data_IF_444236089824
#
_entry.id   IF_444236089824
#
_cell.length_a   1.000
_cell.length_b   1.000
_cell.length_c   1.000
_cell.angle_alpha   90.00
_cell.angle_beta   90.00
_cell.angle_gamma   90.00
#
_symmetry.space_group_name_H-M   'P 1'
#
loop_
_entity.id
_entity.type
_entity.pdbx_description
1 polymer ?
#
# COMPACT_ATOMS: atom_id res chain seq x y z
N UNK A 1 -21.81 26.05 -7.18
CA UNK A 1 -20.65 26.27 -8.35
C UNK A 1 -19.75 25.33 -8.64
N UNK A 2 -20.11 24.25 -9.37
CA UNK A 2 -19.19 23.75 -9.60
C UNK A 2 -18.13 23.46 -10.94
N UNK A 3 -16.70 23.30 -10.70
CA UNK A 3 -15.92 23.66 -11.94
C UNK A 3 -16.60 22.96 -13.10
N UNK A 4 -16.12 23.82 -14.08
CA UNK A 4 -16.37 23.24 -15.55
C UNK A 4 -15.67 22.85 -16.05
N UNK A 5 -15.43 21.55 -16.71
CA UNK A 5 -13.89 21.17 -18.05
C UNK A 5 -13.99 22.70 -18.84
N UNK A 6 -14.44 23.44 -19.34
CA UNK A 6 -14.48 24.46 -20.17
C UNK A 6 -15.56 25.73 -19.83
N UNK A 7 -14.62 27.06 -19.98
CA UNK A 7 -15.13 28.03 -19.24
C UNK A 7 -14.85 29.19 -20.75
N UNK A 8 -15.97 29.87 -21.04
CA UNK A 8 -15.84 30.82 -21.72
C UNK A 8 -15.31 31.94 -21.24
N UNK A 9 -13.66 32.56 -21.66
CA UNK A 9 -13.79 34.01 -20.95
C UNK A 9 -13.26 35.11 -22.22
N UNK A 10 -12.71 36.44 -21.58
CA UNK A 10 -12.64 37.45 -22.71
C UNK A 10 -11.51 36.96 -23.95
N UNK A 11 -10.26 36.40 -23.25
CA UNK A 11 -8.98 35.60 -23.94
C UNK A 11 -9.51 34.37 -24.55
N UNK A 12 -10.66 33.92 -24.55
CA UNK A 12 -11.10 32.39 -25.44
C UNK A 12 -12.00 31.11 -24.55
N UNK A 13 -12.04 29.95 -25.27
CA UNK A 13 -12.41 29.12 -24.09
C UNK A 13 -11.38 28.44 -23.43
N UNK A 14 -11.39 28.14 -22.17
CA UNK A 14 -10.23 27.60 -21.31
C UNK A 14 -10.54 26.13 -21.26
N UNK A 15 -9.64 25.61 -20.98
CA UNK A 15 -10.07 24.00 -20.81
C UNK A 15 -9.71 23.69 -19.24
N UNK A 16 -9.90 22.35 -18.58
CA UNK A 16 -9.31 21.99 -17.67
C UNK A 16 -9.35 20.50 -17.71
N UNK A 17 -8.43 19.85 -17.04
CA UNK A 17 -8.47 18.16 -17.64
C UNK A 17 -9.86 17.73 -16.70
N UNK A 18 -10.10 16.28 -17.47
CA UNK A 18 -11.58 15.74 -16.83
C UNK A 18 -11.30 14.79 -15.78
N UNK A 19 -11.82 14.66 -14.90
CA UNK A 19 -11.60 13.35 -14.23
C UNK A 19 -12.00 12.13 -14.44
N UNK A 20 -11.55 11.14 -14.93
CA UNK A 20 -11.77 9.43 -14.70
C UNK A 20 -12.62 9.21 -13.57
N UNK A 21 -13.33 8.12 -13.99
CA UNK A 21 -14.62 7.69 -12.67
C UNK A 21 -13.23 6.59 -12.05
N UNK A 22 -11.98 6.19 -12.66
CA UNK A 22 -11.24 5.52 -11.57
C UNK A 22 -9.83 5.84 -11.82
N UNK A 23 -9.05 5.90 -10.89
CA UNK A 23 -7.89 6.03 -11.27
C UNK A 23 -6.73 4.85 -11.67
N UNK A 24 -6.18 4.70 -12.61
CA UNK A 24 -5.33 3.91 -12.67
C UNK A 24 -3.61 3.98 -12.70
N UNK A 25 -2.54 2.76 -12.55
CA UNK A 25 -1.19 3.36 -12.46
C UNK A 25 -0.98 3.19 -13.88
N UNK A 26 0.55 3.26 -13.64
CA UNK A 26 1.11 3.98 -14.66
C UNK A 26 1.39 2.92 -15.92
N UNK A 27 1.81 1.53 -14.98
CA UNK A 27 1.67 0.50 -15.95
C UNK A 27 0.29 -0.03 -16.86
N UNK A 28 -0.80 0.06 -16.44
CA UNK A 28 -2.11 0.28 -16.99
C UNK A 28 -2.08 0.99 -17.85
N UNK A 29 -1.56 2.09 -18.03
CA UNK A 29 -2.15 3.16 -19.16
C UNK A 29 -0.29 3.10 -20.13
N UNK A 30 1.02 2.26 -19.31
CA UNK A 30 2.21 2.71 -20.44
C UNK A 30 2.46 1.59 -20.14
N UNK A 31 3.91 0.68 -20.38
CA UNK A 31 4.82 0.18 -20.46
C UNK A 31 5.44 0.72 -19.84
N UNK A 32 5.64 -0.43 -18.20
CA UNK A 32 7.11 0.46 -17.14
C UNK A 32 7.92 -0.86 -17.15
N UNK A 33 9.18 -0.33 -17.01
CA UNK A 33 10.43 -0.85 -17.49
C UNK A 33 10.91 -1.22 -15.80
N UNK A 34 10.76 -0.22 -15.16
CA UNK A 34 11.18 -0.51 -13.27
C UNK A 34 10.40 0.23 -12.50
N UNK A 35 10.40 -0.86 -11.12
CA UNK A 35 9.34 0.05 -9.99
C UNK A 35 9.98 0.47 -8.99
N UNK A 36 10.13 1.66 -8.57
CA UNK A 36 10.34 2.20 -6.99
C UNK A 36 9.66 2.31 -6.48
N UNK A 37 9.80 1.34 -4.89
CA UNK A 37 8.46 1.19 -3.25
C UNK A 37 8.73 2.54 -2.90
N UNK A 38 7.68 2.73 -2.70
CA UNK A 38 7.32 3.91 -1.63
C UNK A 38 6.72 5.45 -1.78
N UNK A 39 5.72 6.07 -0.82
CA UNK A 39 5.40 7.47 -0.99
C UNK A 39 5.69 8.07 -0.22
N UNK A 40 6.81 9.03 -0.13
CA UNK A 40 7.58 8.63 -1.61
C UNK A 40 8.30 7.43 -1.16
N UNK A 41 9.87 7.44 -2.26
CA UNK A 41 10.48 6.41 -1.70
C UNK A 41 11.62 6.79 -1.31
N UNK A 42 12.49 6.79 -0.72
CA UNK A 42 13.72 7.11 0.24
C UNK A 42 14.90 7.22 -0.36
N UNK A 43 15.52 8.43 -0.38
CA UNK A 43 16.34 9.00 -0.84
C UNK A 43 17.78 8.08 -1.55
N UNK A 44 18.08 7.06 -0.73
CA UNK A 44 18.81 6.51 -1.02
C UNK A 44 18.30 5.06 -2.16
N UNK A 45 17.13 4.68 -2.15
CA UNK A 45 16.73 4.14 -3.03
C UNK A 45 16.55 4.73 -4.44
N UNK A 46 16.16 6.05 -4.43
CA UNK A 46 16.19 7.19 -5.64
C UNK A 46 17.58 6.69 -6.31
N UNK A 47 18.56 7.25 -5.46
CA UNK A 47 20.09 7.41 -6.18
C UNK A 47 20.14 6.09 -6.43
N UNK A 48 20.07 5.28 -6.19
CA UNK A 48 20.44 3.77 -6.60
C UNK A 48 19.89 3.44 -7.53
N UNK A 49 18.52 3.53 -7.80
CA UNK A 49 17.88 3.82 -9.56
C UNK A 49 18.64 4.52 -10.53
N UNK A 50 18.97 5.82 -9.67
CA UNK A 50 19.75 6.38 -11.22
C UNK A 50 21.35 6.13 -11.58
N UNK A 51 21.68 5.41 -10.50
CA UNK A 51 22.71 4.44 -10.40
C UNK A 51 22.90 3.56 -11.78
N UNK A 52 21.63 2.39 -11.05
CA UNK A 52 21.37 1.26 -12.33
C UNK A 52 20.80 2.23 -13.74
N UNK A 53 20.26 2.55 -13.52
CA UNK A 53 19.88 3.31 -14.97
C UNK A 53 21.53 4.01 -15.99
N UNK A 54 22.65 4.79 -15.43
CA UNK A 54 23.19 5.43 -15.78
C UNK A 54 24.57 3.73 -16.38
N UNK A 55 24.04 3.03 -15.22
CA UNK A 55 25.31 1.79 -15.31
C UNK A 55 24.90 1.20 -16.72
N UNK A 56 23.67 1.17 -16.91
CA UNK A 56 22.89 0.01 -17.93
C UNK A 56 23.43 1.48 -19.29
N UNK A 57 23.34 2.36 -19.23
CA UNK A 57 23.61 3.13 -20.41
C UNK A 57 24.97 3.16 -20.77
N UNK A 58 25.83 2.67 -19.73
CA UNK A 58 27.62 2.25 -19.52
C UNK A 58 27.61 1.14 -20.94
N UNK A 59 26.62 0.04 -20.52
CA UNK A 59 26.93 -1.13 -21.02
C UNK A 59 26.85 -2.30 -20.13
N UNK A 60 26.27 -1.67 -18.99
CA UNK A 60 26.35 -2.90 -17.82
C UNK A 60 24.52 -3.38 -17.95
N UNK A 61 24.77 -4.67 -17.53
CA UNK A 61 23.26 -5.85 -17.78
C UNK A 61 22.28 -5.10 -16.78
N UNK A 62 21.42 -4.46 -17.40
CA UNK A 62 20.25 -3.95 -16.94
C UNK A 62 19.15 -5.01 -15.98
N UNK A 63 18.47 -4.86 -15.07
CA UNK A 63 17.42 -5.75 -14.56
C UNK A 63 16.42 -5.97 -15.58
N UNK A 64 15.42 -7.17 -15.39
CA UNK A 64 14.35 -7.86 -16.24
C UNK A 64 13.18 -6.20 -16.12
N UNK A 65 12.74 -6.16 -17.31
CA UNK A 65 11.60 -5.80 -17.49
C UNK A 65 10.38 -5.91 -16.05
N UNK A 66 9.91 -4.86 -15.17
CA UNK A 66 8.79 -5.24 -14.46
C UNK A 66 9.30 -5.17 -13.09
N UNK A 67 10.77 -5.46 -12.84
CA UNK A 67 11.63 -5.04 -11.76
C UNK A 67 11.42 -4.39 -10.67
N UNK A 68 10.93 -4.15 -9.47
CA UNK A 68 10.55 -3.81 -8.52
C UNK A 68 12.01 -3.66 -7.42
N UNK A 69 12.63 -2.40 -7.85
CA UNK A 69 14.12 -2.27 -7.40
C UNK A 69 13.65 -1.71 -5.51
N UNK A 70 14.76 -2.34 -4.71
CA UNK A 70 15.36 -2.76 -3.99
C UNK A 70 14.73 -3.95 -2.94
N UNK A 71 15.03 -3.90 -1.70
CA UNK A 71 14.45 -5.21 -0.90
C UNK A 71 13.30 -5.87 -1.15
N UNK A 72 13.32 -7.59 -1.20
CA UNK A 72 12.35 -8.76 -1.53
C UNK A 72 11.63 -8.74 -0.22
N UNK A 73 12.63 -8.79 0.95
CA UNK A 73 11.66 -8.79 2.25
C UNK A 73 10.78 -8.38 2.95
N UNK A 74 10.08 -7.86 3.90
CA UNK A 74 9.19 -7.09 4.28
C UNK A 74 9.85 -6.51 5.29
N UNK A 75 8.72 -5.44 5.99
CA UNK A 75 9.33 -4.27 6.88
C UNK A 75 9.80 -4.94 8.30
N UNK A 76 9.32 -6.23 8.08
CA UNK A 76 9.61 -6.38 9.57
C UNK A 76 11.22 -6.93 9.68
N UNK A 77 11.84 -7.50 8.60
CA UNK A 77 13.19 -7.57 8.93
C UNK A 77 13.94 -6.54 9.37
N UNK A 78 13.15 -5.00 9.14
CA UNK A 78 13.97 -4.14 8.84
C UNK A 78 13.52 -3.13 10.26
N UNK A 79 12.23 -3.99 10.91
CA UNK A 79 12.03 -3.58 12.31
C UNK A 79 12.60 -4.06 13.39
N UNK A 80 13.10 -2.98 14.38
CA UNK A 80 13.90 -2.95 15.38
C UNK A 80 12.57 -3.63 16.78
N UNK A 81 11.66 -3.86 16.85
CA UNK A 81 10.52 -4.45 18.07
C UNK A 81 10.81 -6.26 18.01
N UNK A 82 10.75 -6.05 18.94
CA UNK A 82 10.70 -7.81 19.52
C UNK A 82 9.91 -8.78 18.79
N UNK A 83 9.70 -9.59 18.74
CA UNK A 83 9.08 -10.52 18.41
C UNK A 83 8.89 -11.57 19.03
N UNK A 84 7.70 -11.80 19.70
CA UNK A 84 8.00 -13.36 20.09
C UNK A 84 7.09 -15.04 19.28
N UNK A 85 5.88 -14.69 19.60
CA UNK A 85 4.65 -15.14 18.65
C UNK A 85 3.55 -14.78 18.64
N UNK A 86 2.91 -14.38 17.22
CA UNK A 86 1.89 -13.71 17.26
C UNK A 86 0.46 -13.78 17.33
N UNK A 87 0.05 -13.81 18.40
CA UNK A 87 -1.10 -14.46 19.23
C UNK A 87 -1.88 -13.04 19.28
N UNK A 88 -3.04 -12.88 18.37
CA UNK A 88 -3.52 -11.72 18.45
C UNK A 88 -5.37 -11.86 19.12
N UNK A 89 -5.26 -11.54 20.08
CA UNK A 89 -6.94 -11.84 20.65
C UNK A 89 -7.56 -10.55 20.51
N UNK A 90 -7.49 -9.24 19.72
CA UNK A 90 -7.84 -8.35 19.46
C UNK A 90 -6.88 -7.53 18.93
N UNK A 91 -8.04 -7.02 17.78
CA UNK A 91 -7.38 -5.56 17.31
C UNK A 91 -7.80 -4.23 17.85
N UNK A 92 -6.76 -3.20 17.80
CA UNK A 92 -7.35 -1.93 18.52
C UNK A 92 -6.70 -1.05 17.29
N UNK A 93 -7.10 0.32 17.57
CA UNK A 93 -7.30 1.45 16.74
C UNK A 93 -5.93 1.90 17.55
N UNK A 94 -5.57 3.46 16.92
CA UNK A 94 -4.19 3.82 17.10
C UNK A 94 -4.26 4.77 18.08
N UNK A 95 -5.93 4.93 18.76
CA UNK A 95 -6.18 6.12 19.69
C UNK A 95 -6.92 5.40 20.80
N UNK A 96 -6.90 4.06 20.70
CA UNK A 96 -7.16 3.59 22.27
C UNK A 96 -6.24 3.02 22.90
N UNK A 97 -5.26 2.81 22.53
CA UNK A 97 -4.00 2.45 23.43
C UNK A 97 -3.17 3.30 22.76
N UNK A 98 -1.81 3.24 23.84
CA UNK A 98 -0.67 3.73 23.76
C UNK A 98 0.23 2.25 23.90
N UNK A 99 0.27 2.06 22.59
CA UNK A 99 1.47 1.31 22.60
C UNK A 99 2.82 1.00 23.37
N UNK A 100 3.38 0.27 23.54
CA UNK A 100 4.91 -0.08 24.71
C UNK A 100 5.63 0.15 23.20
N UNK A 101 7.32 0.90 23.59
CA UNK A 101 8.10 0.93 22.38
C UNK A 101 8.86 -0.19 21.74
N UNK A 102 8.59 -0.84 22.43
CA UNK A 102 10.03 -2.22 22.35
C UNK A 102 8.67 -3.31 21.46
N UNK A 103 7.95 -3.64 22.27
CA UNK A 103 7.39 -5.09 21.31
C UNK A 103 6.52 -4.64 20.00
N UNK A 104 6.31 -5.56 19.42
CA UNK A 104 5.59 -5.41 17.76
C UNK A 104 4.11 -5.40 18.00
N UNK A 105 4.21 -3.91 17.27
CA UNK A 105 3.10 -3.60 17.28
C UNK A 105 1.59 -4.35 16.86
N UNK A 106 1.89 -4.85 15.93
CA UNK A 106 0.94 -6.00 15.56
C UNK A 106 0.83 -7.13 16.72
N UNK A 107 1.59 -7.47 17.54
CA UNK A 107 1.25 -8.14 19.07
C UNK A 107 0.57 -7.62 20.37
N UNK A 108 0.86 -6.23 20.07
CA UNK A 108 0.12 -5.48 21.03
C UNK A 108 -1.32 -5.27 20.19
N UNK A 109 -1.59 -5.48 19.05
CA UNK A 109 -3.52 -5.30 18.75
C UNK A 109 -3.37 -4.18 17.43
N UNK A 110 -2.24 -3.77 17.27
CA UNK A 110 -2.26 -2.75 16.24
C UNK A 110 -2.19 -3.13 14.55
N UNK A 111 -3.38 -2.84 13.85
CA UNK A 111 -2.75 -3.18 12.26
C UNK A 111 -2.04 -2.90 11.89
N UNK A 112 -0.44 -3.89 11.74
CA UNK A 112 0.36 -2.80 11.61
C UNK A 112 0.98 -3.61 9.94
N UNK A 113 0.53 -2.80 9.22
CA UNK A 113 1.05 -3.64 7.64
C UNK A 113 2.52 -3.96 7.32
N UNK A 114 3.39 -3.98 7.94
CA UNK A 114 5.08 -4.26 8.18
C UNK A 114 5.48 -5.92 7.49
N UNK A 115 4.05 -6.80 7.82
CA UNK A 115 4.35 -7.98 7.73
C UNK A 115 3.45 -8.40 6.13
N UNK A 116 3.36 -7.38 5.55
CA UNK A 116 2.66 -7.27 4.06
C UNK A 116 3.39 -6.06 3.29
N UNK A 117 4.32 -5.41 3.91
CA UNK A 117 4.69 -4.25 3.25
C UNK A 117 6.25 -4.75 2.97
N UNK A 118 6.84 -4.31 0.95
CA UNK A 118 8.26 -4.57 0.89
C UNK A 118 9.12 -3.09 2.29
N UNK A 119 9.94 -4.17 2.58
CA UNK A 119 11.34 -3.55 3.08
C UNK A 119 11.69 -1.96 2.65
N UNK A 120 12.89 -1.47 2.97
CA UNK A 120 14.02 -0.15 2.33
C UNK A 120 13.23 0.93 2.84
N UNK A 121 12.57 0.81 3.62
CA UNK A 121 12.33 2.63 4.39
C UNK A 121 12.83 2.39 5.57
N UNK A 122 13.68 1.51 6.31
CA UNK A 122 14.27 0.82 7.41
C UNK A 122 13.40 0.71 8.43
N UNK A 123 11.94 0.66 8.22
CA UNK A 123 10.80 0.49 9.51
C UNK A 123 10.68 2.22 10.15
N UNK A 124 10.75 3.30 9.19
CA UNK A 124 10.51 4.14 10.16
C UNK A 124 9.26 4.64 10.65
N UNK A 125 8.31 4.01 10.56
CA UNK A 125 6.86 4.65 11.27
C UNK A 125 6.92 3.72 12.82
N UNK A 126 7.28 2.06 12.78
CA UNK A 126 7.79 1.46 13.65
C UNK A 126 8.54 2.15 15.27
N UNK A 127 9.36 2.80 14.06
CA UNK A 127 10.26 3.49 14.98
C UNK A 127 9.79 5.11 15.69
N UNK A 128 8.81 5.75 15.90
CA UNK A 128 7.97 6.81 16.19
C UNK A 128 6.79 6.05 16.43
N UNK A 129 6.93 4.64 17.08
CA UNK A 129 5.65 3.77 17.61
C UNK A 129 4.66 3.93 17.27
N UNK A 130 4.75 4.07 15.51
CA UNK A 130 3.00 3.95 14.81
C UNK A 130 3.18 2.72 14.21
N UNK A 131 2.13 2.49 13.81
CA UNK A 131 2.12 1.00 12.41
C UNK A 131 2.26 1.32 11.49
N UNK A 132 2.97 0.48 10.74
CA UNK A 132 2.96 0.42 9.62
C UNK A 132 1.93 0.43 8.42
N UNK A 133 1.81 1.75 7.62
CA UNK A 133 0.48 1.67 6.74
C UNK A 133 0.50 1.16 5.20
N UNK A 134 1.94 0.40 4.89
CA UNK A 134 1.73 -0.62 3.54
C UNK A 134 2.13 0.85 2.17
N UNK A 135 2.81 1.59 2.49
CA UNK A 135 3.29 2.71 1.53
C UNK A 135 4.11 2.36 0.37
N UNK A 136 4.97 1.20 1.08
CA UNK A 136 5.99 0.46 -0.15
C UNK A 136 5.22 -0.57 -0.50
N UNK A 137 3.97 -0.75 -0.83
CA UNK A 137 3.26 -1.37 -1.64
C UNK A 137 3.61 -2.86 -1.08
N UNK A 138 3.26 -4.12 -2.02
CA UNK A 138 3.37 -5.65 -1.62
C UNK A 138 4.87 -6.06 -1.96
N UNK A 139 5.31 -7.20 -1.32
CA UNK A 139 6.46 -7.85 -0.85
C UNK A 139 6.33 -8.57 -2.13
N UNK A 140 7.47 -9.21 -2.60
CA UNK A 140 8.03 -9.78 -3.94
C UNK A 140 6.92 -11.01 -3.72
N UNK A 141 6.80 -11.15 -5.24
CA UNK A 141 5.77 -12.44 -6.02
C UNK A 141 4.32 -12.32 -5.55
N UNK A 142 3.89 -10.96 -4.71
CA UNK A 142 2.11 -10.84 -4.37
C UNK A 142 2.00 -9.87 -5.40
N UNK A 143 0.36 -10.45 -6.13
CA UNK A 143 0.19 -9.28 -6.80
C UNK A 143 -1.33 -7.86 -6.12
N UNK A 144 -1.76 -8.70 -5.03
CA UNK A 144 -2.54 -8.04 -4.24
C UNK A 144 -2.28 -8.13 -3.15
N UNK A 145 -1.94 -6.72 -2.56
CA UNK A 145 -1.37 -6.44 -1.18
C UNK A 145 -2.38 -6.26 -0.28
N UNK A 146 -3.77 -6.18 -0.57
CA UNK A 146 -4.70 -6.00 0.04
C UNK A 146 -5.27 -7.85 0.61
N UNK A 147 -5.28 -8.49 0.14
CA UNK A 147 -5.46 -10.34 -0.44
C UNK A 147 -4.44 -10.52 0.56
N UNK A 148 -2.95 -10.03 0.85
CA UNK A 148 -1.58 -10.97 1.14
C UNK A 148 -2.10 -9.99 3.05
N UNK A 149 -2.02 -9.13 2.84
CA UNK A 149 -2.69 -7.99 4.27
C UNK A 149 -3.65 -8.94 5.32
N UNK A 150 -5.16 -9.18 4.55
CA UNK A 150 -6.28 -10.37 4.77
C UNK A 150 -5.61 -11.49 5.11
N UNK A 151 -4.68 -12.31 4.46
CA UNK A 151 -4.03 -14.21 4.79
C UNK A 151 -3.42 -13.61 5.97
N UNK A 152 -2.33 -12.65 5.58
CA UNK A 152 -1.33 -12.34 7.11
C UNK A 152 -1.82 -12.30 8.60
N UNK A 153 -3.10 -11.34 8.39
CA UNK A 153 -3.77 -10.94 9.69
C UNK A 153 -4.41 -12.45 9.69
N UNK A 154 -5.47 -13.02 8.92
CA UNK A 154 -6.20 -14.37 9.68
C UNK A 154 -5.42 -15.13 10.09
N UNK A 155 -3.78 -15.58 9.62
CA UNK A 155 -3.14 -16.40 10.48
C UNK A 155 -2.38 -15.93 11.83
N UNK A 156 -2.80 -14.63 12.04
CA UNK A 156 -2.06 -14.51 13.45
C UNK A 156 -3.23 -14.22 14.51
N UNK A 157 -4.75 -14.30 14.53
CA UNK A 157 -5.68 -14.94 15.04
C UNK A 157 -5.42 -15.61 15.60
N UNK A 158 -5.75 -15.37 17.04
CA UNK A 158 -5.33 -16.79 18.13
C UNK A 158 -6.50 -17.23 19.07
N UNK A 159 -7.34 -17.49 17.68
CA UNK A 159 -8.60 -18.58 17.89
C UNK A 159 -9.25 -19.01 16.85
N UNK A 160 -9.88 -20.31 17.22
CA UNK A 160 -10.38 -21.57 16.08
C UNK A 160 -12.47 -21.48 16.17
N UNK A 161 -12.79 -20.36 16.89
CA UNK A 161 -13.92 -20.28 17.38
C UNK A 161 -14.21 -19.41 16.22
N UNK A 162 -15.53 -19.75 15.04
CA UNK A 162 -15.36 -18.93 13.71
C UNK A 162 -16.25 -17.36 14.35
N UNK A 163 -17.36 -17.31 15.13
CA UNK A 163 -17.84 -16.46 16.38
C UNK A 163 -16.68 -15.48 16.61
N UNK A 164 -15.92 -15.98 17.38
CA UNK A 164 -15.06 -14.87 18.27
C UNK A 164 -13.79 -14.54 17.22
N UNK A 165 -13.58 -14.81 15.80
CA UNK A 165 -13.06 -14.45 14.65
C UNK A 165 -13.70 -13.55 14.19
N UNK A 166 -14.55 -13.79 14.16
CA UNK A 166 -16.00 -12.56 13.22
C UNK A 166 -15.99 -11.48 13.86
N UNK A 167 -16.23 -11.43 15.13
CA UNK A 167 -16.05 -10.56 16.26
C UNK A 167 -14.92 -9.68 16.79
N UNK A 168 -13.63 -10.55 16.58
CA UNK A 168 -12.52 -9.80 16.42
C UNK A 168 -11.79 -9.08 15.28
N UNK A 169 -12.51 -9.31 14.42
CA UNK A 169 -12.28 -8.57 12.83
C UNK A 169 -13.16 -7.60 12.73
N UNK A 170 -14.34 -7.52 13.33
CA UNK A 170 -15.63 -6.95 12.71
C UNK A 170 -15.26 -5.66 14.31
N UNK A 171 -15.25 -6.01 15.22
CA UNK A 171 -14.87 -4.84 16.23
C UNK A 171 -13.50 -3.87 16.10
N UNK A 172 -12.56 -4.88 15.26
CA UNK A 172 -11.02 -4.18 15.25
C UNK A 172 -10.81 -3.55 14.10
N UNK A 173 -11.59 -3.97 13.32
CA UNK A 173 -11.42 -3.51 11.74
C UNK A 173 -12.26 -2.60 11.26
N UNK A 174 -12.50 -1.91 11.55
CA UNK A 174 -13.84 -1.32 10.41
C UNK A 174 -14.20 -1.00 9.45
N UNK A 175 -12.92 -0.70 8.71
CA UNK A 175 -12.37 -0.07 7.62
C UNK A 175 -11.16 -1.30 7.19
N UNK A 176 -11.55 -2.44 5.82
CA UNK A 176 -10.66 -2.97 6.11
C UNK A 176 -10.30 -2.46 4.34
N UNK A 177 -10.92 -1.84 3.74
CA UNK A 177 -10.77 -1.40 2.35
C UNK A 177 -9.47 0.03 2.72
N UNK A 178 -10.04 1.00 3.28
CA UNK A 178 -8.88 1.87 4.04
C UNK A 178 -8.02 1.13 4.25
N UNK A 179 -7.72 0.42 5.54
CA UNK A 179 -6.53 -0.10 6.25
C UNK A 179 -5.83 -0.71 5.01
N UNK A 180 -6.41 -1.74 4.22
CA UNK A 180 -5.28 -2.73 3.45
C UNK A 180 -5.05 -2.54 2.20
N UNK A 181 -5.60 -1.05 1.19
CA UNK A 181 -6.29 -1.01 0.11
C UNK A 181 -5.53 0.57 0.03
N UNK A 182 -5.11 1.64 1.11
CA UNK A 182 -4.91 2.84 1.26
C UNK A 182 -3.58 3.68 0.10
N UNK A 183 -3.26 2.64 0.07
CA UNK A 183 -1.96 2.67 -1.45
C UNK A 183 -1.99 2.01 -2.72
N UNK A 184 -2.90 1.34 -2.70
CA UNK A 184 -3.12 -0.38 -3.60
C UNK A 184 -4.29 -0.47 -4.66
N UNK A 185 -5.56 0.31 -3.99
CA UNK A 185 -6.42 -0.27 -4.75
C UNK A 185 -6.17 0.21 -6.31
N UNK A 186 -6.00 1.18 -6.73
CA UNK A 186 -6.10 0.99 -8.02
C UNK A 186 -5.43 -0.32 -8.82
N UNK A 187 -4.25 -0.90 -7.77
CA UNK A 187 -3.52 -1.78 -8.84
C UNK A 187 -3.91 -3.10 -7.77
N UNK A 188 -4.64 -3.04 -7.10
CA UNK A 188 -5.72 -4.49 -6.95
C UNK A 188 -6.22 -5.14 -8.14
N UNK A 189 -6.90 -6.66 -7.43
CA UNK A 189 -7.78 -7.40 -8.04
C UNK A 189 -9.33 -6.49 -8.11
N UNK A 190 -9.26 -5.58 -6.89
CA UNK A 190 -10.71 -5.21 -6.61
C UNK A 190 -11.04 -3.61 -7.48
N UNK A 191 -10.01 -3.18 -8.05
CA UNK A 191 -9.91 -1.87 -8.40
C UNK A 191 -10.42 -0.59 -8.40
N UNK A 192 -12.02 -0.87 -7.75
CA UNK A 192 -12.62 -0.06 -7.42
C UNK A 192 -13.87 -0.35 -6.81
N UNK A 193 -14.62 0.60 -6.26
CA UNK A 193 -16.13 -0.27 -5.85
C UNK A 193 -16.79 0.03 -7.49
N UNK A 194 -18.05 -0.67 -7.39
CA UNK A 194 -18.61 -1.36 -8.63
C UNK A 194 -20.02 0.16 -8.48
N UNK A 195 -19.62 0.59 -9.92
CA UNK A 195 -20.28 1.95 -10.55
C UNK A 195 -21.52 1.49 -10.72
N UNK A 196 -22.44 2.01 -10.07
CA UNK A 196 -24.36 1.97 -10.74
C UNK A 196 -24.14 1.92 -12.37
N UNK A 197 -25.15 1.24 -12.66
CA UNK A 197 -25.57 1.13 -13.89
C UNK A 197 -25.85 3.13 -14.48
N UNK A 198 -24.69 3.43 -14.64
CA UNK A 198 -24.90 4.73 -15.48
C UNK A 198 -25.59 4.27 -16.83
N UNK A 199 -27.15 4.80 -17.29
CA UNK A 199 -27.14 4.94 -18.36
C UNK A 199 -26.44 5.94 -19.30
N UNK A 200 -25.63 6.03 -20.32
CA UNK A 200 -25.16 7.25 -20.57
C UNK A 200 -23.81 6.76 -20.55
N UNK A 201 -22.74 5.74 -20.98
CA UNK A 201 -21.72 5.83 -21.20
C UNK A 201 -21.43 6.92 -21.90
N UNK A 202 -20.44 7.30 -21.67
CA UNK A 202 -19.27 8.31 -22.33
C UNK A 202 -18.14 7.01 -22.26
N UNK A 203 -17.80 6.30 -23.57
CA UNK A 203 -16.89 5.40 -23.66
C UNK A 203 -15.53 6.42 -23.71
N UNK A 204 -14.62 5.84 -23.08
CA UNK A 204 -13.28 6.27 -23.08
C UNK A 204 -13.06 5.54 -24.25
#
# INVERSE_FOLDING_TARGET
MLPQPEVQVAEGILHIPVFYDTVKTLDQTVPVDYYVPGCPPEAENIWAIVQAVVAGLGGAPLPPAGTVLGKETTVCDECARTRVEKKITAFKRTWEVIPNETDCLLEQGLVCCGIATRAGCGALCPKVNSPCIGCHGPNAGVDDFGARMITALSSVIDSNDPQEIERIINEGIPDPIGSFYRFSLPHSLLRRHSLAAAGNGHKA
#
